data_IF_458258622639
#
_entry.id   IF_458258622639
#
_cell.length_a   1.000
_cell.length_b   1.000
_cell.length_c   1.000
_cell.angle_alpha   90.00
_cell.angle_beta   90.00
_cell.angle_gamma   90.00
#
_symmetry.space_group_name_H-M   'P 1'
#
loop_
_entity.id
_entity.type
_entity.pdbx_description
1 polymer ?
#
# COMPACT_ATOMS: atom_id res chain seq x y z
N UNK A 1 3.55 -2.69 5.08
CA UNK A 1 2.97 -4.01 4.22
C UNK A 1 3.07 -3.19 3.33
N UNK A 2 3.37 -3.41 1.77
CA UNK A 2 3.58 -3.16 0.90
C UNK A 2 2.63 -3.16 -0.06
N UNK A 3 1.82 -2.01 -0.49
CA UNK A 3 0.50 -1.47 -0.54
C UNK A 3 0.78 -1.44 -1.91
N UNK A 4 -0.17 -1.83 -3.17
CA UNK A 4 -0.54 -1.18 -4.40
C UNK A 4 -2.13 -0.80 -4.67
N UNK A 5 -2.67 1.10 -4.83
CA UNK A 5 -3.80 0.96 -5.28
C UNK A 5 -4.11 1.70 -7.10
N UNK A 6 -4.82 0.69 -7.11
CA UNK A 6 -5.06 0.83 -8.54
C UNK A 6 -6.83 1.40 -8.84
N UNK A 7 -6.79 2.62 -9.13
CA UNK A 7 -7.98 3.51 -9.16
C UNK A 7 -8.92 2.82 -10.53
N UNK A 8 -9.93 2.67 -10.21
CA UNK A 8 -10.82 1.62 -11.41
C UNK A 8 -11.84 3.16 -11.93
N UNK A 9 -11.89 3.64 -13.09
CA UNK A 9 -12.63 4.83 -13.02
C UNK A 9 -12.45 5.61 -14.19
N UNK A 10 -13.67 5.59 -15.22
CA UNK A 10 -13.80 6.45 -16.45
C UNK A 10 -13.53 7.62 -16.36
N UNK A 11 -13.21 8.89 -17.36
CA UNK A 11 -13.07 9.88 -17.00
C UNK A 11 -14.35 10.42 -16.70
N UNK A 12 -14.39 11.42 -15.55
CA UNK A 12 -15.86 12.50 -14.86
C UNK A 12 -16.14 11.31 -13.35
N UNK A 13 -15.45 10.04 -13.13
CA UNK A 13 -15.56 8.91 -11.80
C UNK A 13 -15.01 9.43 -10.78
N UNK A 14 -14.32 10.80 -10.80
CA UNK A 14 -13.99 11.18 -9.76
C UNK A 14 -12.31 11.03 -9.29
N UNK A 15 -11.38 10.62 -9.87
CA UNK A 15 -10.21 9.86 -9.25
C UNK A 15 -9.50 10.73 -8.98
N UNK A 16 -9.32 12.03 -9.47
CA UNK A 16 -8.50 13.26 -9.23
C UNK A 16 -8.87 13.81 -7.80
N UNK A 17 -10.39 13.74 -8.01
CA UNK A 17 -11.00 14.27 -6.51
C UNK A 17 -10.87 13.50 -5.03
N UNK A 18 -10.91 11.98 -5.45
CA UNK A 18 -10.56 10.97 -4.53
C UNK A 18 -9.03 11.22 -3.65
N UNK A 19 -8.11 11.36 -4.94
CA UNK A 19 -6.68 11.52 -4.54
C UNK A 19 -6.68 12.69 -3.80
N UNK A 20 -7.23 14.05 -4.20
CA UNK A 20 -6.81 14.87 -3.14
C UNK A 20 -7.83 15.07 -1.78
N UNK A 21 -8.87 14.82 -2.25
CA UNK A 21 -10.02 14.43 -0.42
C UNK A 21 -9.18 13.36 0.49
N UNK A 22 -8.15 12.77 -0.16
CA UNK A 22 -7.54 11.34 0.91
C UNK A 22 -6.20 11.84 0.95
N UNK A 23 -5.59 13.12 0.72
CA UNK A 23 -4.27 13.30 0.76
C UNK A 23 -3.37 12.73 0.16
N UNK A 24 -3.60 11.69 -1.10
CA UNK A 24 -3.15 10.52 -1.98
C UNK A 24 -2.03 11.34 -2.72
N UNK A 25 -2.10 12.48 -3.26
CA UNK A 25 -1.54 13.24 -4.33
C UNK A 25 0.04 13.12 -4.17
N UNK A 26 1.38 12.87 -2.95
CA UNK A 26 2.66 12.44 -3.17
C UNK A 26 2.81 11.15 -3.67
N UNK A 27 1.87 10.32 -3.32
CA UNK A 27 1.69 8.58 -3.55
C UNK A 27 1.04 8.42 -4.79
N UNK A 28 0.32 9.50 -5.71
CA UNK A 28 0.09 9.22 -6.52
C UNK A 28 0.79 9.00 -8.19
N UNK A 29 0.38 8.32 -9.21
CA UNK A 29 1.44 8.36 -10.12
C UNK A 29 0.48 8.39 -11.62
N UNK A 30 -0.07 9.52 -11.93
CA UNK A 30 -1.27 9.71 -12.97
C UNK A 30 -0.52 9.66 -14.33
N UNK A 31 -1.09 8.95 -15.50
CA UNK A 31 -0.54 8.97 -16.56
C UNK A 31 -1.01 10.37 -17.69
N UNK A 32 -1.74 11.23 -17.02
CA UNK A 32 -2.07 12.47 -17.46
C UNK A 32 -0.98 13.48 -17.03
N UNK A 33 -0.71 13.50 -15.91
CA UNK A 33 0.11 14.37 -14.91
C UNK A 33 1.33 13.59 -16.24
N UNK A 34 1.89 12.45 -16.01
CA UNK A 34 3.15 12.39 -16.96
C UNK A 34 2.67 13.20 -18.90
N UNK A 35 1.75 12.65 -19.15
CA UNK A 35 1.78 13.20 -20.51
C UNK A 35 1.70 14.88 -20.50
N UNK A 36 0.95 15.85 -19.21
CA UNK A 36 1.73 17.10 -19.98
C UNK A 36 2.83 17.52 -19.15
N UNK A 37 3.76 16.39 -18.72
CA UNK A 37 5.34 16.65 -18.41
C UNK A 37 5.89 16.40 -19.68
N UNK A 38 5.55 15.54 -20.85
CA UNK A 38 5.75 15.03 -22.13
C UNK A 38 5.84 16.10 -23.03
N UNK A 39 4.61 16.82 -22.88
CA UNK A 39 3.79 17.75 -24.08
C UNK A 39 3.21 18.73 -23.68
N UNK A 40 3.04 19.81 -24.31
CA UNK A 40 2.10 20.62 -24.22
C UNK A 40 0.48 20.42 -24.44
N UNK A 41 -0.43 20.93 -24.27
CA UNK A 41 -1.68 21.25 -24.56
C UNK A 41 -1.51 20.74 -25.91
N UNK A 42 -2.36 20.06 -26.33
CA UNK A 42 -3.26 20.45 -27.98
C UNK A 42 -5.07 20.56 -28.04
N UNK A 43 -5.01 21.30 -29.01
CA UNK A 43 -6.58 21.78 -29.24
C UNK A 43 -7.38 20.28 -30.65
N UNK A 44 -8.71 20.20 -30.06
CA UNK A 44 -9.48 19.60 -30.45
C UNK A 44 -10.69 19.95 -31.02
N UNK A 45 -11.23 20.02 -32.09
CA UNK A 45 -12.16 20.45 -32.79
C UNK A 45 -13.49 19.40 -32.77
N UNK A 46 -14.41 20.15 -31.77
CA UNK A 46 -15.97 19.25 -31.59
C UNK A 46 -16.47 19.79 -32.67
N UNK A 47 -16.88 18.94 -34.13
CA UNK A 47 -17.50 19.24 -34.84
C UNK A 47 -19.27 19.38 -34.79
N UNK A 48 -19.41 18.33 -33.84
CA UNK A 48 -21.14 18.13 -33.35
C UNK A 48 -21.66 19.69 -32.28
N UNK A 49 -20.43 19.96 -31.86
CA UNK A 49 -20.81 21.22 -30.57
C UNK A 49 -20.59 22.33 -31.42
N UNK A 50 -19.67 22.61 -32.21
CA UNK A 50 -19.05 23.32 -32.84
C UNK A 50 -18.27 24.21 -31.89
N UNK A 51 -17.09 23.87 -31.42
CA UNK A 51 -16.33 24.04 -30.29
C UNK A 51 -14.51 23.78 -30.17
N UNK A 52 -14.09 24.70 -29.73
CA UNK A 52 -12.34 24.06 -29.54
C UNK A 52 -12.27 24.00 -28.56
N UNK A 53 -11.54 22.60 -28.05
CA UNK A 53 -11.34 22.19 -26.85
C UNK A 53 -9.70 21.82 -26.89
N UNK A 54 -9.00 22.85 -25.82
CA UNK A 54 -7.59 22.44 -25.33
C UNK A 54 -7.60 20.67 -24.86
N UNK A 55 -6.97 20.08 -24.98
CA UNK A 55 -7.28 18.72 -24.39
C UNK A 55 -5.95 17.80 -23.97
N UNK A 56 -5.43 17.22 -23.44
CA UNK A 56 -4.06 16.68 -23.21
C UNK A 56 -3.81 15.41 -24.21
N UNK A 57 -2.82 15.71 -25.29
CA UNK A 57 -2.25 14.98 -26.63
C UNK A 57 -1.82 13.71 -26.06
N UNK A 58 -2.68 13.14 -27.01
CA UNK A 58 -2.74 11.38 -27.22
C UNK A 58 -1.12 10.69 -27.57
N UNK A 59 -0.36 11.74 -28.77
CA UNK A 59 0.54 11.28 -29.42
C UNK A 59 1.73 10.56 -28.41
N UNK A 60 2.20 10.87 -27.68
CA UNK A 60 3.20 10.75 -26.47
C UNK A 60 2.79 9.79 -25.58
N UNK A 61 1.06 8.45 -25.51
CA UNK A 61 1.00 7.69 -25.18
C UNK A 61 2.02 6.25 -24.73
N UNK A 62 2.83 6.01 -25.55
CA UNK A 62 3.61 4.86 -25.41
C UNK A 62 4.93 5.12 -24.73
N UNK A 63 4.81 6.89 -25.13
CA UNK A 63 6.23 7.33 -23.64
C UNK A 63 5.61 7.49 -22.24
N UNK A 64 4.36 7.83 -22.36
CA UNK A 64 3.94 7.98 -20.96
C UNK A 64 3.62 6.20 -20.40
N UNK A 65 3.39 5.51 -21.06
CA UNK A 65 3.17 3.89 -20.54
C UNK A 65 4.18 3.83 -19.86
N UNK A 66 5.59 4.01 -20.98
CA UNK A 66 6.87 3.39 -20.11
C UNK A 66 7.67 4.34 -19.15
N UNK A 67 7.22 5.06 -18.65
CA UNK A 67 7.33 6.08 -17.83
C UNK A 67 6.71 5.94 -16.43
N UNK A 68 5.58 5.72 -16.97
CA UNK A 68 4.04 5.41 -15.32
C UNK A 68 4.74 4.24 -15.01
N UNK A 69 5.29 2.62 -15.77
CA UNK A 69 5.75 1.55 -15.50
C UNK A 69 7.01 1.84 -15.04
N UNK A 70 8.39 2.28 -15.01
CA UNK A 70 9.46 2.81 -14.63
C UNK A 70 8.89 3.55 -13.19
N UNK A 71 8.30 4.06 -13.51
CA UNK A 71 7.83 5.17 -11.85
C UNK A 71 7.40 4.33 -10.51
N UNK A 72 6.83 3.32 -11.31
CA UNK A 72 5.45 2.09 -10.38
C UNK A 72 6.51 1.38 -9.96
N UNK A 73 7.68 0.21 -10.86
CA UNK A 73 8.47 -0.31 -10.69
C UNK A 73 9.77 -0.03 -9.72
N UNK A 74 10.20 1.41 -9.87
CA UNK A 74 10.86 2.25 -9.12
C UNK A 74 10.47 2.28 -7.86
N UNK A 75 9.58 2.43 -7.84
CA UNK A 75 8.63 2.65 -6.21
C UNK A 75 8.34 1.45 -5.50
N UNK A 76 7.92 0.39 -6.01
CA UNK A 76 7.91 -0.99 -5.78
C UNK A 76 9.32 -1.59 -5.38
N UNK A 77 10.43 -1.34 -5.95
CA UNK A 77 11.73 -1.77 -5.29
C UNK A 77 11.93 -1.03 -4.16
N UNK A 78 11.85 0.36 -3.84
CA UNK A 78 12.26 0.68 -2.81
C UNK A 78 10.99 0.49 -1.49
N UNK A 79 10.25 -0.41 -1.71
CA UNK A 79 8.89 -0.55 -0.51
C UNK A 79 8.28 0.42 -0.31
N UNK A 80 7.79 1.50 -1.10
CA UNK A 80 7.19 2.62 -1.21
C UNK A 80 5.55 1.77 -1.03
N UNK A 81 4.44 2.93 -0.66
CA UNK A 81 3.27 2.67 -1.46
C UNK A 81 2.81 3.17 -2.28
N UNK A 82 2.20 2.83 -3.50
CA UNK A 82 1.97 3.23 -4.55
C UNK A 82 0.53 3.26 -5.07
N UNK A 83 0.28 4.48 -5.73
CA UNK A 83 -1.11 4.83 -6.22
C UNK A 83 -0.84 5.03 -7.52
N UNK A 84 -2.26 4.18 -8.48
CA UNK A 84 -1.70 4.15 -9.71
C UNK A 84 -2.98 5.15 -10.22
N UNK A 85 -2.90 6.03 -10.20
CA UNK A 85 -4.18 6.60 -11.51
C UNK A 85 -4.47 6.85 -13.06
N UNK A 86 -4.90 5.77 -12.73
CA UNK A 86 -5.26 4.93 -14.31
C UNK A 86 -6.91 4.54 -14.59
N UNK A 87 -7.21 4.50 -15.26
CA UNK A 87 -8.76 4.30 -16.03
C UNK A 87 -9.08 2.48 -14.84
N UNK A 88 -7.68 1.43 -15.30
CA UNK A 88 -8.39 0.28 -15.17
C UNK A 88 -9.54 -0.44 -15.44
N UNK A 89 -10.52 -0.26 -16.12
CA UNK A 89 -11.35 -0.75 -16.85
C UNK A 89 -12.02 -1.95 -16.80
N UNK A 90 -10.74 -2.75 -17.62
CA UNK A 90 -11.26 -4.20 -17.35
C UNK A 90 -9.79 -5.27 -16.50
N UNK A 91 -10.20 -6.16 -16.66
CA UNK A 91 -9.40 -7.13 -15.88
C UNK A 91 -7.47 -6.98 -16.59
N UNK A 92 -7.35 -7.37 -18.42
CA UNK A 92 -6.10 -7.08 -18.23
C UNK A 92 -5.17 -5.54 -17.96
N UNK A 93 -6.23 -4.45 -17.96
CA UNK A 93 -5.33 -3.25 -17.23
C UNK A 93 -4.59 -3.48 -16.20
N UNK A 94 -5.36 -4.67 -15.54
CA UNK A 94 -5.21 -4.48 -14.05
C UNK A 94 -4.28 -5.45 -13.93
N UNK A 95 -4.39 -6.88 -14.81
CA UNK A 95 -3.23 -7.56 -14.91
C UNK A 95 -1.39 -7.25 -15.23
N UNK A 96 -1.56 -6.36 -15.89
CA UNK A 96 -0.28 -5.94 -16.17
C UNK A 96 0.74 -5.68 -14.94
N UNK A 97 -0.20 -5.03 -13.73
CA UNK A 97 0.84 -4.75 -12.46
C UNK A 97 0.81 -6.17 -12.09
N UNK A 98 0.70 -7.39 -12.50
CA UNK A 98 0.45 -8.66 -11.25
C UNK A 98 1.92 -9.00 -10.98
N UNK A 99 2.65 -9.12 -12.43
CA UNK A 99 3.88 -9.42 -12.05
C UNK A 99 5.05 -8.84 -11.22
N UNK A 100 5.09 -7.47 -11.09
CA UNK A 100 5.82 -6.32 -10.05
C UNK A 100 5.23 -6.74 -8.61
N UNK A 101 4.00 -7.02 -8.35
CA UNK A 101 3.20 -7.24 -6.93
C UNK A 101 3.96 -8.60 -6.87
N UNK A 102 3.96 -9.89 -7.70
CA UNK A 102 4.74 -10.63 -7.40
C UNK A 102 5.98 -10.97 -6.69
N UNK A 103 6.61 -9.75 -8.11
CA UNK A 103 8.11 -9.99 -7.45
C UNK A 103 9.10 -9.18 -6.12
N UNK A 104 8.00 -7.88 -5.78
CA UNK A 104 8.23 -7.22 -4.66
C UNK A 104 7.08 -7.45 -3.41
N UNK A 105 6.25 -8.23 -3.61
CA UNK A 105 5.56 -8.54 -2.60
C UNK A 105 4.44 -7.83 -2.35
N UNK A 106 3.82 -7.46 -3.02
CA UNK A 106 2.93 -6.12 -2.75
C UNK A 106 1.37 -6.55 -2.53
N UNK A 107 0.59 -6.66 -1.90
CA UNK A 107 -0.80 -6.41 -1.53
C UNK A 107 -1.14 -5.61 -3.12
N UNK A 108 -2.28 -6.11 -4.08
CA UNK A 108 -2.89 -4.95 -4.50
C UNK A 108 -4.47 -4.72 -4.36
N UNK A 109 -4.38 -3.33 -4.30
CA UNK A 109 -6.24 -3.22 -4.28
C UNK A 109 -6.44 -2.65 -5.31
N UNK A 110 -7.82 -2.33 -5.75
CA UNK A 110 -8.08 -1.96 -6.93
C UNK A 110 -9.72 -0.83 -6.06
N UNK A 111 -9.37 0.08 -5.92
CA UNK A 111 -10.31 1.40 -5.57
C UNK A 111 -11.78 1.44 -6.67
N UNK A 112 -12.34 0.97 -6.88
CA UNK A 112 -13.71 1.25 -7.67
C UNK A 112 -14.54 2.41 -7.67
N UNK A 113 -14.65 3.52 -8.19
CA UNK A 113 -14.75 4.39 -8.92
C UNK A 113 -16.12 4.72 -9.82
N UNK A 114 -16.47 3.86 -10.47
CA UNK A 114 -17.39 3.17 -11.51
C UNK A 114 -18.47 2.51 -10.80
N UNK A 115 -19.08 1.84 -9.60
CA UNK A 115 -19.84 1.47 -9.31
C UNK A 115 -20.95 2.12 -9.12
N UNK A 116 -21.37 3.51 -8.32
CA UNK A 116 -22.09 3.99 -8.71
C UNK A 116 -22.29 5.18 -9.32
N UNK A 117 -21.44 5.29 -10.79
CA UNK A 117 -21.68 6.12 -11.84
C UNK A 117 -22.58 5.62 -13.03
N UNK A 118 -23.57 6.49 -13.26
CA UNK A 118 -24.10 6.79 -14.86
C UNK A 118 -23.85 7.41 -15.86
N UNK A 119 -24.04 6.50 -17.10
CA UNK A 119 -23.36 7.18 -18.20
C UNK A 119 -23.62 8.21 -18.53
N UNK A 120 -24.61 8.68 -17.92
CA UNK A 120 -25.05 10.12 -18.29
C UNK A 120 -25.01 11.59 -17.34
N UNK A 121 -24.64 10.64 -15.84
CA UNK A 121 -23.90 11.31 -15.20
C UNK A 121 -22.50 11.96 -15.74
N UNK A 122 -21.26 10.54 -16.17
CA UNK A 122 -20.12 10.68 -16.19
C UNK A 122 -20.16 11.92 -17.69
N UNK A 123 -21.05 11.49 -18.39
CA UNK A 123 -20.94 12.62 -19.67
C UNK A 123 -21.35 14.27 -19.27
N UNK A 124 -22.48 14.72 -18.33
CA UNK A 124 -22.61 15.65 -17.69
C UNK A 124 -21.03 16.05 -17.17
N UNK A 125 -20.72 15.19 -16.52
CA UNK A 125 -19.39 16.24 -15.72
C UNK A 125 -18.41 16.32 -16.61
N UNK A 126 -18.28 15.38 -17.90
CA UNK A 126 -17.10 15.62 -18.66
C UNK A 126 -17.58 17.24 -19.57
N UNK A 127 -18.65 17.45 -19.90
CA UNK A 127 -18.84 18.75 -20.10
C UNK A 127 -18.34 19.96 -19.47
N UNK A 128 -18.72 19.79 -18.24
CA UNK A 128 -18.22 20.83 -17.55
C UNK A 128 -16.39 20.99 -16.72
N UNK A 129 -16.01 19.82 -17.01
CA UNK A 129 -14.33 19.49 -16.91
C UNK A 129 -13.97 20.93 -17.16
N UNK A 130 -12.91 21.37 -16.40
CA UNK A 130 -11.49 22.17 -16.58
C UNK A 130 -11.52 21.69 -18.25
N UNK A 131 -10.97 23.10 -18.85
CA UNK A 131 -11.01 22.94 -20.71
C UNK A 131 -10.18 21.62 -20.76
N UNK A 132 -8.94 21.11 -20.36
CA UNK A 132 -7.83 20.15 -20.96
C UNK A 132 -7.86 18.76 -20.35
N UNK A 133 -9.19 18.40 -19.25
CA UNK A 133 -9.44 17.62 -19.06
C UNK A 133 -10.87 16.81 -19.60
N UNK A 134 -11.36 17.48 -20.09
CA UNK A 134 -12.43 17.19 -21.69
C UNK A 134 -11.44 15.96 -22.29
N UNK A 135 -12.85 14.94 -22.47
CA UNK A 135 -12.55 13.72 -23.36
C UNK A 135 -13.54 13.93 -24.23
N UNK A 136 -13.15 13.22 -25.32
CA UNK A 136 -14.74 12.68 -26.44
C UNK A 136 -15.57 12.06 -25.40
N UNK A 137 -16.60 12.29 -26.18
CA UNK A 137 -18.23 11.70 -25.08
C UNK A 137 -17.64 9.77 -25.24
N UNK A 138 -17.13 9.54 -26.67
CA UNK A 138 -17.22 8.22 -27.53
C UNK A 138 -16.77 7.70 -26.68
N UNK A 139 -15.64 8.21 -25.87
CA UNK A 139 -14.40 7.54 -25.22
C UNK A 139 -14.94 7.23 -23.63
N UNK A 140 -15.57 7.76 -23.07
CA UNK A 140 -16.83 7.51 -22.01
C UNK A 140 -17.57 6.47 -22.20
N UNK A 141 -18.65 6.76 -23.59
CA UNK A 141 -19.26 5.33 -23.48
C UNK A 141 -18.48 4.42 -23.76
N UNK A 142 -16.99 3.76 -24.52
CA UNK A 142 -17.09 2.83 -24.93
C UNK A 142 -16.58 2.12 -23.46
N UNK A 143 -15.59 3.55 -22.55
CA UNK A 143 -14.89 2.64 -21.26
C UNK A 143 -16.02 2.28 -20.26
N UNK A 144 -17.70 2.90 -20.09
CA UNK A 144 -18.74 2.25 -19.50
C UNK A 144 -19.02 1.16 -19.99
N UNK A 145 -19.22 1.03 -21.39
CA UNK A 145 -19.79 0.26 -21.92
C UNK A 145 -19.29 -1.27 -21.26
N UNK A 146 -17.83 -1.15 -21.60
CA UNK A 146 -16.49 -1.80 -21.22
C UNK A 146 -16.64 -2.53 -20.09
N UNK A 147 -16.76 -1.75 -19.27
CA UNK A 147 -16.75 -1.75 -17.51
C UNK A 147 -17.98 -2.52 -17.13
N UNK A 148 -19.29 -2.04 -17.75
CA UNK A 148 -20.52 -2.96 -17.65
C UNK A 148 -20.64 -4.30 -17.99
N UNK A 149 -20.28 -4.36 -18.94
CA UNK A 149 -19.26 -5.82 -19.87
C UNK A 149 -18.93 -6.62 -19.16
N UNK A 150 -17.32 -6.24 -18.27
CA UNK A 150 -16.79 -6.72 -17.52
C UNK A 150 -16.16 -6.16 -16.33
N UNK A 151 -17.43 -6.20 -15.54
CA UNK A 151 -16.94 -5.65 -14.40
C UNK A 151 -16.33 -6.03 -12.98
N UNK A 152 -15.78 -7.79 -13.08
CA UNK A 152 -15.48 -8.77 -12.29
C UNK A 152 -13.73 -8.14 -12.99
N UNK A 153 -12.75 -8.55 -11.42
CA UNK A 153 -11.74 -7.94 -10.87
C UNK A 153 -11.13 -9.54 -10.86
N UNK A 154 -9.50 -9.24 -11.36
CA UNK A 154 -8.98 -10.59 -11.29
C UNK A 154 -8.76 -10.93 -9.66
N UNK A 155 -8.26 -12.96 -9.34
CA UNK A 155 -8.92 -13.27 -8.44
C UNK A 155 -7.83 -12.94 -7.60
N UNK A 156 -6.75 -12.55 -7.75
CA UNK A 156 -5.47 -12.05 -6.73
C UNK A 156 -5.75 -10.50 -6.64
N UNK A 157 -6.32 -9.80 -7.06
CA UNK A 157 -6.93 -8.22 -6.02
C UNK A 157 -7.94 -8.43 -5.12
N UNK A 158 -7.98 -7.51 -4.32
CA UNK A 158 -8.84 -7.08 -3.26
C UNK A 158 -9.49 -5.79 -4.27
N UNK A 159 -11.05 -5.81 -4.08
CA UNK A 159 -11.48 -4.77 -4.97
C UNK A 159 -12.21 -4.08 -3.69
N UNK A 160 -12.12 -3.05 -3.35
CA UNK A 160 -12.84 -1.77 -2.64
C UNK A 160 -13.79 -0.78 -3.09
N UNK A 161 -14.29 -0.13 -2.31
CA UNK A 161 -15.16 1.19 -2.22
C UNK A 161 -14.09 2.66 -2.15
N UNK A 162 -14.29 3.92 -2.82
CA UNK A 162 -13.49 4.69 -2.30
C UNK A 162 -13.73 5.18 -0.63
N UNK A 163 -14.70 4.96 -0.09
CA UNK A 163 -15.06 4.76 1.83
C UNK A 163 -14.39 3.98 2.20
N UNK A 164 -13.40 2.82 1.81
CA UNK A 164 -12.41 1.72 2.62
C UNK A 164 -11.23 1.90 2.24
N UNK A 165 -10.89 3.17 1.69
CA UNK A 165 -9.51 3.54 1.95
C UNK A 165 -8.96 3.45 2.89
N UNK A 166 -9.13 4.31 3.43
CA UNK A 166 -8.60 4.33 4.76
C UNK A 166 -8.40 3.28 5.98
N UNK A 167 -9.34 2.02 5.97
CA UNK A 167 -9.35 0.52 6.13
C UNK A 167 -8.33 -0.05 5.31
N UNK A 168 -8.00 0.26 4.45
CA UNK A 168 -7.35 -0.80 3.36
C UNK A 168 -6.01 0.03 3.62
N UNK A 169 -5.36 1.35 3.66
CA UNK A 169 -4.49 1.65 4.24
C UNK A 169 -3.79 1.46 5.91
N UNK A 170 -4.88 1.25 6.67
CA UNK A 170 -4.19 0.45 7.84
C UNK A 170 -3.71 -0.76 8.04
N UNK A 171 -2.59 -0.83 9.20
CA UNK A 171 -2.05 -2.24 9.32
C UNK A 171 -2.98 -2.65 10.66
N UNK A 172 -3.69 -3.91 10.68
CA UNK A 172 -4.45 -4.63 11.71
C UNK A 172 -3.49 -5.30 12.62
N UNK A 173 -3.20 -5.35 14.25
CA UNK A 173 -2.59 -6.31 15.12
C UNK A 173 -3.13 -7.91 14.70
N UNK A 174 -2.24 -8.41 15.24
CA UNK A 174 -2.45 -9.86 15.04
C UNK A 174 -3.06 -10.20 16.82
N UNK A 175 -4.06 -11.13 16.53
CA UNK A 175 -3.91 -11.95 18.20
C UNK A 175 -3.06 -13.19 18.21
N UNK A 176 -2.24 -12.73 19.28
CA UNK A 176 -1.18 -14.14 19.72
C UNK A 176 -1.88 -14.59 21.07
N UNK A 177 -3.20 -14.04 21.72
CA UNK A 177 -3.88 -14.80 23.04
C UNK A 177 -3.96 -16.51 22.87
N UNK A 178 -3.50 -16.92 21.90
CA UNK A 178 -3.73 -18.65 21.45
C UNK A 178 -2.35 -19.39 21.92
N UNK A 179 -1.67 -18.17 21.89
CA UNK A 179 0.36 -19.34 22.39
C UNK A 179 0.44 -18.81 23.75
N UNK A 180 1.44 -19.95 24.14
CA UNK A 180 1.11 -19.96 25.62
C UNK A 180 2.04 -18.95 26.09
N UNK A 181 3.03 -18.89 25.33
CA UNK A 181 4.89 -17.68 25.26
C UNK A 181 4.46 -17.09 23.91
N UNK A 182 5.24 -15.76 24.00
CA UNK A 182 5.60 -14.92 22.84
C UNK A 182 7.22 -14.48 23.25
N UNK A 183 8.04 -14.75 22.38
CA UNK A 183 9.68 -14.65 22.93
C UNK A 183 10.02 -13.81 21.97
N UNK A 184 10.85 -13.35 22.05
CA UNK A 184 12.16 -12.32 21.02
C UNK A 184 13.38 -12.98 21.34
N UNK A 185 14.11 -13.33 19.86
CA UNK A 185 15.74 -13.99 19.93
C UNK A 185 16.23 -12.29 19.41
N UNK A 186 16.80 -12.05 20.28
CA UNK A 186 18.04 -11.21 19.83
C UNK A 186 18.93 -11.27 19.07
N UNK A 187 19.82 -10.60 17.94
CA UNK A 187 20.50 -10.81 17.13
C UNK A 187 22.11 -10.99 17.48
N UNK A 188 22.43 -11.10 19.13
CA UNK A 188 23.73 -11.33 19.38
C UNK A 188 23.40 -12.42 20.58
N UNK A 189 22.41 -13.07 20.31
CA UNK A 189 22.19 -14.43 21.59
C UNK A 189 22.89 -15.51 20.69
N UNK A 190 23.63 -16.05 21.10
CA UNK A 190 24.51 -17.85 20.98
C UNK A 190 23.19 -18.58 20.20
N UNK A 191 23.90 -19.30 19.52
CA UNK A 191 22.92 -20.70 18.95
C UNK A 191 22.67 -21.65 20.26
N UNK A 192 23.98 -21.59 20.95
CA UNK A 192 23.77 -22.83 22.05
C UNK A 192 22.11 -22.39 23.17
N UNK A 193 22.47 -20.96 23.31
CA UNK A 193 21.25 -20.34 23.95
C UNK A 193 20.03 -20.46 23.45
N UNK A 194 19.77 -20.82 22.26
CA UNK A 194 18.44 -20.86 21.52
C UNK A 194 17.32 -21.32 21.67
N UNK A 195 15.95 -20.84 22.01
CA UNK A 195 15.27 -21.44 22.54
C UNK A 195 14.78 -22.66 21.66
N UNK A 196 14.70 -23.77 22.15
CA UNK A 196 13.46 -25.16 21.60
C UNK A 196 12.42 -24.22 21.43
N UNK A 197 12.30 -24.82 20.05
CA UNK A 197 10.92 -24.34 19.07
C UNK A 197 10.14 -25.22 19.24
N UNK A 198 8.54 -24.65 19.91
CA UNK A 198 7.38 -25.37 19.83
C UNK A 198 6.83 -24.80 19.60
N UNK A 199 5.33 -25.32 18.98
CA UNK A 199 4.26 -25.15 18.31
C UNK A 199 3.05 -24.34 19.05
N UNK A 200 3.19 -24.47 20.05
CA UNK A 200 2.17 -24.11 21.37
C UNK A 200 3.22 -22.44 21.45
N UNK A 201 4.20 -21.73 21.16
CA UNK A 201 4.47 -20.93 21.69
C UNK A 201 4.94 -19.84 20.45
N UNK A 202 5.55 -18.54 20.24
CA UNK A 202 5.47 -17.78 19.22
C UNK A 202 6.83 -16.80 19.48
N UNK A 203 7.31 -17.30 18.21
CA UNK A 203 8.85 -15.87 17.95
C UNK A 203 9.13 -15.04 17.36
N UNK A 204 9.36 -13.81 17.66
CA UNK A 204 10.10 -12.93 16.83
C UNK A 204 11.65 -13.20 16.38
N UNK A 205 12.29 -12.83 15.82
CA UNK A 205 13.72 -13.35 15.30
C UNK A 205 14.44 -11.95 14.96
N UNK A 206 15.27 -11.75 15.44
CA UNK A 206 16.18 -10.51 15.03
C UNK A 206 17.71 -11.15 14.76
N UNK A 207 17.51 -12.56 15.23
CA UNK A 207 19.23 -13.40 15.01
C UNK A 207 18.91 -14.22 13.96
N UNK A 208 20.10 -14.06 12.53
CA UNK A 208 20.17 -14.27 11.19
C UNK A 208 20.18 -16.23 11.35
N UNK A 209 21.22 -16.28 12.24
CA UNK A 209 21.25 -17.89 12.81
C UNK A 209 19.74 -18.70 12.91
N UNK A 210 19.56 -17.88 13.89
CA UNK A 210 17.69 -18.61 14.56
C UNK A 210 16.53 -18.44 13.38
N UNK A 211 17.13 -17.44 12.92
CA UNK A 211 16.41 -16.93 11.32
C UNK A 211 16.73 -18.66 10.06
N UNK A 212 17.83 -18.65 9.56
CA UNK A 212 18.04 -19.74 8.80
C UNK A 212 17.95 -20.99 9.50
N UNK A 213 17.52 -21.10 10.80
CA UNK A 213 17.28 -22.70 11.32
C UNK A 213 15.55 -22.97 11.33
N UNK A 214 15.00 -21.80 12.09
CA UNK A 214 13.35 -22.09 12.28
C UNK A 214 12.66 -20.95 11.02
N UNK A 215 12.99 -19.82 10.50
CA UNK A 215 12.44 -19.14 9.67
C UNK A 215 11.71 -19.40 9.33
N UNK A 216 11.60 -21.38 8.39
CA UNK A 216 10.30 -21.47 7.94
C UNK A 216 8.81 -22.09 8.41
N UNK A 217 9.11 -21.92 9.96
CA UNK A 217 7.97 -22.12 11.10
C UNK A 217 7.11 -21.00 10.72
N UNK A 218 6.12 -21.21 10.95
CA UNK A 218 4.72 -20.78 10.55
C UNK A 218 4.54 -19.55 12.05
N UNK A 219 5.00 -19.94 12.97
CA UNK A 219 5.25 -19.21 14.85
C UNK A 219 6.06 -18.69 14.92
N UNK A 220 7.37 -18.63 14.05
CA UNK A 220 8.72 -17.87 14.04
C UNK A 220 8.31 -16.33 12.92
N UNK A 221 8.62 -15.72 13.33
CA UNK A 221 8.51 -14.03 12.64
C UNK A 221 9.69 -13.59 12.45
N UNK A 222 10.42 -13.33 11.65
CA UNK A 222 11.43 -12.38 11.74
C UNK A 222 11.29 -10.73 11.37
N UNK A 223 12.18 -10.26 12.15
CA UNK A 223 11.80 -8.68 12.50
C UNK A 223 13.06 -7.91 11.57
N UNK A 224 13.22 -7.46 10.59
CA UNK A 224 14.06 -6.41 10.05
C UNK A 224 14.77 -5.66 10.64
N UNK A 225 16.09 -5.27 11.01
CA UNK A 225 17.13 -4.58 11.22
C UNK A 225 17.53 -3.29 10.64
N UNK A 226 17.43 -3.20 9.75
CA UNK A 226 18.05 -2.48 8.70
C UNK A 226 17.30 -2.07 7.58
N UNK A 227 17.48 -1.32 6.52
CA UNK A 227 16.87 -0.92 5.43
C UNK A 227 16.68 -1.59 4.20
N UNK A 228 17.86 -2.37 4.08
CA UNK A 228 18.12 -3.65 3.16
C UNK A 228 17.83 -4.27 3.48
N UNK A 229 17.57 -5.41 4.72
CA UNK A 229 16.58 -6.63 5.62
C UNK A 229 15.05 -6.04 5.33
N UNK A 230 14.63 -4.73 5.52
CA UNK A 230 13.11 -4.55 5.67
C UNK A 230 12.54 -4.43 3.69
N UNK A 231 13.75 -3.96 3.36
CA UNK A 231 13.44 -3.96 1.24
C UNK A 231 13.75 -4.58 0.57
N UNK A 232 14.67 -5.08 0.73
CA UNK A 232 15.32 -6.19 -0.20
C UNK A 232 15.23 -7.98 0.25
N UNK A 233 15.21 -7.85 1.16
CA UNK A 233 14.83 -9.34 1.92
C UNK A 233 13.54 -9.61 2.26
N UNK A 234 12.58 -8.50 2.20
CA UNK A 234 10.74 -8.55 2.54
C UNK A 234 10.77 -8.52 4.11
N UNK A 235 11.75 -8.99 5.12
CA UNK A 235 11.74 -8.65 6.04
C UNK A 235 10.36 -7.73 7.45
N UNK A 236 9.74 -8.02 7.99
CA UNK A 236 8.82 -7.45 8.39
C UNK A 236 9.19 -6.04 9.53
N UNK A 237 9.38 -5.21 8.90
CA UNK A 237 9.87 -3.81 9.94
C UNK A 237 9.78 -3.75 11.02
N UNK A 238 8.22 -3.99 11.51
CA UNK A 238 8.01 -4.00 12.49
C UNK A 238 6.48 -5.41 12.78
N UNK A 239 6.15 -5.65 14.00
CA UNK A 239 4.73 -6.43 13.77
C UNK A 239 3.85 -5.68 15.65
N UNK A 240 2.62 -5.40 14.96
CA UNK A 240 1.83 -4.87 16.13
C UNK A 240 0.51 -6.39 16.44
N UNK A 241 1.05 -6.56 17.76
CA UNK A 241 0.30 -7.62 18.29
C UNK A 241 -0.43 -7.61 19.60
N UNK A 242 -1.45 -8.58 20.23
CA UNK A 242 -2.38 -8.48 21.17
C UNK A 242 -2.06 -10.21 21.68
N UNK A 243 -1.58 -9.90 23.03
CA UNK A 243 -1.17 -10.86 24.09
C UNK A 243 -1.40 -10.47 25.26
N UNK A 244 -1.99 -11.66 26.08
CA UNK A 244 -2.63 -11.63 27.25
C UNK A 244 -3.83 -10.05 27.38
N UNK A 245 -4.17 -9.98 26.33
CA UNK A 245 -4.85 -9.00 26.26
C UNK A 245 -4.60 -7.32 26.43
N UNK A 246 -3.34 -7.65 26.14
CA UNK A 246 -2.25 -6.10 26.28
C UNK A 246 -2.40 -6.17 24.57
N UNK A 247 -1.59 -4.95 24.22
CA UNK A 247 -1.69 -4.84 22.74
C UNK A 247 0.14 -4.08 22.95
N UNK A 248 1.01 -5.03 22.00
CA UNK A 248 2.50 -4.58 21.97
C UNK A 248 2.89 -4.35 20.31
N UNK A 249 3.68 -3.51 20.37
CA UNK A 249 4.84 -3.41 19.17
C UNK A 249 5.89 -4.00 19.09
N UNK A 250 6.40 -4.46 18.06
CA UNK A 250 7.76 -5.32 18.41
C UNK A 250 8.65 -4.89 16.90
N UNK A 251 9.61 -4.16 16.97
CA UNK A 251 10.60 -3.46 15.86
C UNK A 251 12.32 -3.56 16.32
N UNK A 252 12.73 -3.36 15.46
CA UNK A 252 14.47 -2.63 15.47
C UNK A 252 14.77 -1.42 16.91
N UNK A 253 14.05 -0.25 16.38
CA UNK A 253 13.72 0.61 16.59
C UNK A 253 12.30 1.15 17.27
N UNK A 254 12.34 2.28 18.28
CA UNK A 254 10.85 2.51 18.53
C UNK A 254 10.77 3.48 17.09
N UNK A 255 9.12 3.23 17.71
CA UNK A 255 8.57 4.20 16.54
C UNK A 255 7.61 5.11 16.65
N UNK A 256 7.59 6.21 16.46
CA UNK A 256 7.08 8.01 16.55
C UNK A 256 5.98 7.35 16.43
N UNK A 257 5.09 8.11 17.36
CA UNK A 257 3.40 8.04 17.46
C UNK A 257 2.67 8.36 15.89
N UNK A 258 3.29 9.84 15.67
CA UNK A 258 3.03 10.21 14.14
C UNK A 258 2.97 9.06 13.13
N UNK A 259 3.83 8.08 12.92
CA UNK A 259 3.96 7.20 12.22
C UNK A 259 2.96 6.09 12.46
N UNK A 260 2.08 5.97 13.71
CA UNK A 260 1.24 4.27 14.06
C UNK A 260 -0.01 5.42 14.25
N UNK A 261 -0.59 6.46 14.12
CA UNK A 261 -1.58 7.45 14.29
C UNK A 261 -2.24 7.80 13.21
N UNK A 262 -3.70 7.78 13.29
CA UNK A 262 -4.34 7.57 13.89
C UNK A 262 -4.69 6.02 14.47
N UNK A 263 -4.50 5.55 15.61
CA UNK A 263 -4.53 4.11 15.86
C UNK A 263 -6.67 4.55 15.95
N UNK A 264 -7.06 3.25 15.30
CA UNK A 264 -8.49 2.93 16.12
C UNK A 264 -8.27 1.32 15.82
N UNK A 265 -9.31 1.91 17.66
CA UNK A 265 -10.27 0.19 17.57
C UNK A 265 -11.75 -0.31 16.96
N UNK A 266 -11.53 -1.44 16.21
CA UNK A 266 -12.91 -2.00 15.41
C UNK A 266 -13.06 -3.59 16.08
N UNK A 267 -13.70 -3.67 16.38
CA UNK A 267 -14.69 -5.08 16.94
C UNK A 267 -12.98 -5.12 18.00
N UNK A 268 -12.49 -4.92 19.08
CA UNK A 268 -11.68 -5.72 19.74
C UNK A 268 -10.17 -5.42 18.84
N UNK A 269 -10.48 -5.17 17.78
CA UNK A 269 -8.80 -5.38 17.37
C UNK A 269 -8.30 -3.84 17.04
N UNK A 270 -6.90 -3.97 17.38
CA UNK A 270 -6.80 -2.04 17.21
C UNK A 270 -5.72 -2.36 15.58
N UNK A 271 -6.01 -0.90 15.19
CA UNK A 271 -5.23 -0.77 13.97
C UNK A 271 -4.64 0.53 13.24
N UNK A 272 -3.13 0.37 13.09
CA UNK A 272 -2.80 1.99 12.76
C UNK A 272 -2.41 2.18 11.53
N UNK A 273 -2.32 3.58 11.65
CA UNK A 273 -2.21 4.06 10.02
C UNK A 273 -0.94 3.92 9.35
N UNK A 274 -0.34 2.89 9.40
CA UNK A 274 1.03 2.88 8.80
C UNK A 274 1.15 2.82 7.07
N UNK A 275 -0.18 2.57 6.50
CA UNK A 275 0.47 2.09 5.12
C UNK A 275 0.66 3.30 3.69
N UNK A 276 0.83 4.71 4.55
CA UNK A 276 1.06 6.00 3.42
C UNK A 276 3.12 5.78 3.93
N UNK A 277 3.65 5.15 4.89
CA UNK A 277 5.03 5.29 5.25
C UNK A 277 5.80 3.97 4.38
N UNK A 278 7.08 4.79 4.08
CA UNK A 278 7.73 3.47 3.51
C UNK A 278 8.41 2.29 4.58
N UNK A 279 8.46 1.18 3.87
CA UNK A 279 8.66 0.10 4.83
C UNK A 279 10.28 0.72 5.85
N UNK A 280 11.36 0.83 5.06
CA UNK A 280 12.36 1.51 5.22
C UNK A 280 12.33 2.62 6.51
N UNK A 281 11.56 3.40 6.90
CA UNK A 281 11.08 4.80 7.49
C UNK A 281 11.13 3.87 8.72
N UNK A 282 10.59 2.42 8.82
CA UNK A 282 9.92 2.01 10.09
C UNK A 282 11.35 1.17 10.68
N UNK A 283 12.48 1.39 10.52
CA UNK A 283 13.69 0.75 10.99
C UNK A 283 14.53 1.91 10.72
N UNK A 284 14.94 3.04 10.77
CA UNK A 284 15.29 4.26 11.56
C UNK A 284 15.04 4.73 12.73
N UNK A 285 16.13 5.18 13.08
CA UNK A 285 16.33 5.83 14.70
C UNK A 285 15.98 7.16 14.60
N UNK A 286 14.91 7.72 15.29
CA UNK A 286 14.34 8.36 15.79
C UNK A 286 14.14 9.00 17.06
N UNK A 287 13.98 10.15 17.50
CA UNK A 287 14.04 10.33 19.30
C UNK A 287 12.80 10.23 19.15
N UNK A 288 12.80 9.43 20.61
CA UNK A 288 11.69 8.97 21.21
C UNK A 288 10.46 9.85 21.28
N UNK A 289 9.50 9.39 21.62
CA UNK A 289 8.53 9.94 22.44
C UNK A 289 8.52 9.78 23.95
N UNK A 290 7.98 10.92 23.98
CA UNK A 290 7.86 11.24 25.52
C UNK A 290 6.74 10.75 26.38
N UNK A 291 5.91 10.08 25.64
CA UNK A 291 4.50 8.72 25.89
C UNK A 291 4.45 8.38 25.15
N UNK A 292 4.68 6.73 24.56
CA UNK A 292 4.12 6.02 23.91
C UNK A 292 2.76 5.99 23.69
N UNK A 293 1.94 5.51 22.57
CA UNK A 293 0.71 5.11 22.37
C UNK A 293 0.52 4.03 23.16
N UNK A 294 1.16 3.39 22.26
CA UNK A 294 1.15 1.58 22.48
C UNK A 294 2.64 1.31 22.93
N UNK A 295 2.73 0.12 23.66
CA UNK A 295 3.77 -0.84 24.46
C UNK A 295 4.97 -1.24 23.67
N UNK A 296 5.97 -1.05 23.39
CA UNK A 296 6.79 -0.95 22.37
C UNK A 296 8.15 -1.70 22.81
N UNK A 297 8.45 -2.92 21.99
CA UNK A 297 9.80 -4.01 22.40
C UNK A 297 10.30 -3.29 21.22
N UNK A 298 11.57 -2.82 21.44
CA UNK A 298 12.62 -2.46 20.54
C UNK A 298 13.94 -3.42 20.64
N UNK A 299 14.79 -3.88 19.69
CA UNK A 299 15.52 -4.37 19.55
C UNK A 299 17.14 -3.58 20.16
N UNK A 300 16.70 -2.37 19.80
CA UNK A 300 17.89 -1.21 20.59
C UNK A 300 17.71 -1.12 21.60
N UNK A 301 16.86 -1.76 22.44
CA UNK A 301 16.76 -0.81 24.34
C UNK A 301 16.67 -2.59 24.83
N UNK A 302 16.97 -3.61 24.20
CA UNK A 302 16.97 -4.78 24.90
C UNK A 302 18.34 -5.40 25.09
N UNK A 303 18.55 -6.41 25.68
CA UNK A 303 19.88 -6.97 25.78
C UNK A 303 19.97 -7.72 24.88
N UNK A 304 20.62 -7.73 24.28
CA UNK A 304 21.19 -8.52 22.70
C UNK A 304 21.43 -9.59 22.61
N UNK A 305 21.96 -10.26 24.25
CA UNK A 305 22.21 -11.59 24.69
C UNK A 305 21.49 -11.98 25.05
N UNK A 306 20.55 -11.92 25.44
CA UNK A 306 19.42 -12.90 25.71
C UNK A 306 18.13 -12.71 25.71
N UNK A 307 17.41 -13.89 25.59
CA UNK A 307 16.37 -14.10 25.27
C UNK A 307 15.42 -13.26 25.78
N UNK A 308 14.15 -12.74 25.27
CA UNK A 308 12.92 -11.71 25.67
C UNK A 308 11.57 -12.86 25.53
N UNK A 309 11.83 -12.81 26.98
CA UNK A 309 9.75 -13.59 27.61
C UNK A 309 9.20 -12.28 28.11
N UNK A 310 8.14 -11.99 26.61
CA UNK A 310 6.98 -11.30 26.69
C UNK A 310 5.62 -11.50 27.31
N UNK A 311 5.16 -10.44 28.18
CA UNK A 311 4.06 -11.39 29.20
C UNK A 311 2.76 -9.81 29.16
#
# INVERSE_FOLDING_TARGET
MRKLFLLRGAPGSGKSSFIARHHLLPYAISGDAIRLLLADLTVYYDQKSDVLHQVIPRHVTDQTKKMKDNLVEHKMSYGETVIVDGTHIVASEIDHYKKWCEKYHYECYVVDLMRHQTLEGLLKRNQIRMQYDWVKPEVIKMMYNSYMAHPELPDWVRGIQPNQMEAALMQRENNLDRYSHVIAVPDDVKEEDFPHVHISNFYFSFNDRFTAKYGTYRNVVTIAKTKEEAVDEFRLPYFAFKFHHKHFLISAYPLRNEMLDPIKKVKGTWSYATGLYNVADFVQEFPENKQSHVHQFSLSKLDRTRILHIW
#
